data_IF_803659398698
#
_entry.id   IF_803659398698
#
_cell.length_a   1.000
_cell.length_b   1.000
_cell.length_c   1.000
_cell.angle_alpha   90.00
_cell.angle_beta   90.00
_cell.angle_gamma   90.00
#
_symmetry.space_group_name_H-M   'P 1'
#
loop_
_entity.id
_entity.type
_entity.pdbx_description
1 polymer ?
#
# COMPACT_ATOMS: atom_id res chain seq x y z
N UNK A 1 -3.28 -12.41 35.53
CA UNK A 1 -3.48 -11.35 35.03
C UNK A 1 -4.93 -11.82 34.34
N UNK A 2 -5.96 -11.28 34.53
CA UNK A 2 -7.35 -11.60 34.69
C UNK A 2 -8.53 -11.44 33.38
N UNK A 3 -8.34 -12.92 32.41
CA UNK A 3 -9.34 -12.75 31.40
C UNK A 3 -10.47 -12.05 31.29
N UNK A 4 -10.26 -11.30 30.91
CA UNK A 4 -12.01 -10.59 30.42
C UNK A 4 -13.02 -11.91 29.76
N UNK A 5 -13.96 -12.19 30.32
CA UNK A 5 -14.79 -13.55 30.15
C UNK A 5 -16.11 -12.49 29.49
N UNK A 6 -16.07 -13.25 28.12
CA UNK A 6 -17.45 -12.33 27.46
C UNK A 6 -18.09 -13.22 27.77
N UNK A 7 -19.37 -12.97 28.34
CA UNK A 7 -20.65 -13.56 29.03
C UNK A 7 -21.99 -12.98 27.55
N UNK A 8 -22.24 -14.26 26.84
CA UNK A 8 -23.37 -13.91 25.80
C UNK A 8 -24.94 -14.04 26.51
N UNK A 9 -25.20 -12.22 26.46
CA UNK A 9 -26.59 -12.18 26.25
C UNK A 9 -27.53 -12.90 25.67
N UNK A 10 -28.73 -13.63 25.71
CA UNK A 10 -29.82 -14.05 25.12
C UNK A 10 -30.95 -13.28 25.86
N UNK A 11 -31.41 -12.70 24.57
CA UNK A 11 -32.96 -11.92 24.45
C UNK A 11 -32.90 -10.66 23.35
N UNK A 12 -33.82 -10.31 22.64
CA UNK A 12 -34.39 -9.37 21.96
C UNK A 12 -33.17 -8.90 21.37
N UNK A 13 -33.71 -8.59 20.20
CA UNK A 13 -32.93 -7.90 18.75
C UNK A 13 -32.39 -5.97 19.71
N UNK A 14 -33.00 -5.63 21.04
CA UNK A 14 -32.98 -4.46 21.54
C UNK A 14 -31.46 -4.86 22.28
N UNK A 15 -31.27 -5.50 22.43
CA UNK A 15 -29.87 -6.41 23.58
C UNK A 15 -28.79 -6.71 22.78
N UNK A 16 -29.11 -7.38 21.35
CA UNK A 16 -28.08 -7.30 20.89
C UNK A 16 -27.37 -5.79 20.31
N UNK A 17 -28.11 -5.21 20.21
CA UNK A 17 -27.09 -3.72 19.79
C UNK A 17 -26.72 -3.03 21.25
N UNK A 18 -27.04 -3.02 22.17
CA UNK A 18 -26.36 -3.33 23.29
C UNK A 18 -25.12 -3.68 23.81
N UNK A 19 -25.55 -5.03 23.40
CA UNK A 19 -24.19 -6.16 24.05
C UNK A 19 -23.51 -5.56 22.59
N UNK A 20 -23.27 -5.47 21.26
CA UNK A 20 -22.59 -4.66 20.52
C UNK A 20 -22.01 -3.49 20.45
N UNK A 21 -22.44 -2.72 21.06
CA UNK A 21 -21.94 -1.30 21.21
C UNK A 21 -21.04 -1.38 22.06
N UNK A 22 -21.46 -2.35 23.59
CA UNK A 22 -20.29 -2.25 24.30
C UNK A 22 -19.08 -3.10 24.20
N UNK A 23 -19.53 -4.15 23.16
CA UNK A 23 -17.81 -5.18 22.91
C UNK A 23 -17.22 -4.06 21.38
N UNK A 24 -17.93 -3.09 20.66
CA UNK A 24 -16.64 -2.28 20.27
C UNK A 24 -16.13 -1.35 21.05
N UNK A 25 -16.73 -0.41 22.04
CA UNK A 25 -15.64 -0.04 23.26
C UNK A 25 -14.99 -0.47 23.74
N UNK A 26 -15.13 -1.74 24.06
CA UNK A 26 -14.39 -2.65 24.69
C UNK A 26 -12.94 -2.61 23.92
N UNK A 27 -13.26 -3.08 22.60
CA UNK A 27 -12.33 -3.14 21.66
C UNK A 27 -11.04 -1.74 21.32
N UNK A 28 -11.99 -0.75 21.29
CA UNK A 28 -11.18 -0.03 21.06
C UNK A 28 -10.68 0.64 22.43
N UNK A 29 -11.23 0.52 23.49
CA UNK A 29 -10.39 0.74 24.95
C UNK A 29 -9.54 -0.14 24.94
N UNK A 30 -9.39 -1.21 24.41
CA UNK A 30 -7.93 -2.17 24.64
C UNK A 30 -6.84 -2.46 23.51
N UNK A 31 -7.30 -1.87 22.43
CA UNK A 31 -6.38 -1.85 21.33
C UNK A 31 -6.03 -0.46 20.48
N UNK A 32 -6.65 0.08 21.37
CA UNK A 32 -7.00 1.61 20.64
C UNK A 32 -7.89 2.28 19.70
N UNK A 33 -8.18 3.93 19.19
CA UNK A 33 -8.88 3.74 18.84
C UNK A 33 -8.79 3.87 17.37
N UNK A 34 -9.78 3.50 16.73
CA UNK A 34 -9.96 3.10 15.34
C UNK A 34 -9.68 1.59 15.15
N UNK A 35 -9.30 0.76 16.28
CA UNK A 35 -9.31 -0.79 15.91
C UNK A 35 -9.90 -1.95 15.35
N UNK A 36 -11.21 -1.02 15.57
CA UNK A 36 -12.66 -1.62 15.33
C UNK A 36 -13.46 -0.64 14.75
N UNK A 37 -13.79 -0.28 13.29
CA UNK A 37 -14.83 0.35 12.76
C UNK A 37 -15.94 -0.39 11.34
N UNK A 38 -16.91 0.60 11.47
CA UNK A 38 -18.07 -0.06 10.81
C UNK A 38 -17.20 0.63 9.08
N UNK A 39 -17.71 -0.50 8.25
CA UNK A 39 -16.93 0.04 7.06
C UNK A 39 -17.57 1.14 6.17
N UNK A 40 -18.75 1.08 6.45
CA UNK A 40 -19.38 2.57 5.70
C UNK A 40 -19.77 3.71 6.66
N UNK A 41 -19.26 3.53 7.87
CA UNK A 41 -19.18 5.02 8.68
C UNK A 41 -17.80 6.26 8.10
N UNK A 42 -17.31 5.42 7.24
CA UNK A 42 -15.89 6.51 6.44
C UNK A 42 -16.82 6.14 5.10
N UNK A 43 -18.02 6.69 4.56
CA UNK A 43 -18.08 6.10 2.77
C UNK A 43 -17.61 7.61 2.08
N UNK A 44 -17.00 8.18 3.13
CA UNK A 44 -15.59 8.94 2.10
C UNK A 44 -15.16 8.18 1.67
N UNK A 45 -14.84 7.20 0.28
CA UNK A 45 -14.11 6.58 -0.13
C UNK A 45 -12.60 6.86 0.66
N UNK A 46 -12.05 6.18 1.14
CA UNK A 46 -11.07 5.45 1.50
C UNK A 46 -9.74 6.13 0.51
N UNK A 47 -9.31 7.62 1.15
CA UNK A 47 -8.90 8.69 0.31
C UNK A 47 -7.21 7.70 -0.27
N UNK A 48 -7.42 7.25 -1.08
CA UNK A 48 -6.37 6.18 -1.87
C UNK A 48 -5.36 6.70 -2.25
N UNK A 49 -4.32 7.43 -1.75
CA UNK A 49 -3.83 8.19 -2.29
C UNK A 49 -2.79 7.28 -3.38
N UNK A 50 -2.55 7.84 -4.28
CA UNK A 50 -2.17 6.91 -5.71
C UNK A 50 -0.61 7.88 -6.30
N UNK A 51 -0.03 6.75 -6.84
CA UNK A 51 1.23 7.24 -7.28
C UNK A 51 0.80 7.15 -8.76
N UNK A 52 1.51 7.68 -9.90
CA UNK A 52 1.04 8.02 -11.09
C UNK A 52 2.08 6.65 -12.08
N UNK A 53 1.62 5.73 -12.98
CA UNK A 53 2.37 5.16 -13.26
C UNK A 53 3.25 5.42 -13.93
N UNK A 54 3.45 6.92 -14.82
CA UNK A 54 4.01 7.95 -15.97
C UNK A 54 3.29 7.31 -17.27
N UNK A 55 2.17 6.37 -17.13
CA UNK A 55 1.41 6.06 -18.38
C UNK A 55 0.02 6.59 -18.08
N UNK A 56 -0.69 7.46 -18.57
CA UNK A 56 -2.41 7.92 -18.59
C UNK A 56 -2.82 6.69 -18.73
N UNK A 57 -3.03 6.09 -19.93
CA UNK A 57 -4.37 4.77 -20.09
C UNK A 57 -4.09 4.30 -19.26
N UNK A 58 -2.81 3.46 -17.99
CA UNK A 58 -2.82 2.79 -16.85
C UNK A 58 -3.25 3.32 -16.10
N UNK A 59 -3.07 4.53 -15.75
CA UNK A 59 -3.29 5.42 -14.28
C UNK A 59 -5.21 5.60 -14.38
N UNK A 60 -5.79 5.21 -15.57
CA UNK A 60 -6.75 5.42 -16.19
C UNK A 60 -7.69 4.19 -15.55
N UNK A 61 -6.66 3.12 -16.52
CA UNK A 61 -7.19 2.20 -16.12
C UNK A 61 -7.48 0.99 -15.07
N UNK A 62 -6.41 1.78 -13.69
CA UNK A 62 -6.64 1.14 -12.56
C UNK A 62 -7.75 2.33 -11.58
N UNK A 63 -8.05 3.38 -12.22
CA UNK A 63 -9.37 3.80 -11.75
C UNK A 63 -9.62 4.85 -10.56
N UNK A 64 -8.10 4.54 -10.25
CA UNK A 64 -7.92 5.56 -9.11
C UNK A 64 -6.72 6.50 -9.71
N UNK A 65 -6.28 6.38 -10.53
CA UNK A 65 -5.11 7.48 -11.25
C UNK A 65 -3.52 6.97 -11.22
N UNK A 66 -3.58 5.86 -10.46
CA UNK A 66 -1.95 5.65 -10.22
C UNK A 66 -1.94 3.95 -9.64
N UNK A 67 -0.81 3.62 -9.05
CA UNK A 67 -0.40 2.70 -8.14
C UNK A 67 -1.30 2.88 -6.32
N UNK A 68 -1.41 2.57 -5.47
CA UNK A 68 -2.13 2.77 -4.76
C UNK A 68 -1.17 2.63 -3.30
N UNK A 69 -0.65 3.71 -2.53
CA UNK A 69 0.23 3.99 -1.73
C UNK A 69 -0.26 2.82 -0.40
N UNK A 70 1.27 2.18 0.46
CA UNK A 70 0.77 1.32 1.48
C UNK A 70 0.23 0.19 0.62
N UNK A 71 0.55 -0.42 -0.33
CA UNK A 71 0.14 -2.04 -1.12
C UNK A 71 0.96 -2.13 -1.79
N UNK A 72 0.72 -3.64 -2.09
CA UNK A 72 1.86 -4.22 -2.68
C UNK A 72 1.16 -4.59 -4.48
N UNK A 73 2.14 -4.67 -5.17
CA UNK A 73 2.06 -4.54 -6.86
C UNK A 73 2.79 -5.47 -7.27
N UNK A 74 2.43 -6.09 -7.96
CA UNK A 74 2.84 -7.02 -8.70
C UNK A 74 2.81 -6.80 -10.26
N UNK A 75 3.97 -6.30 -11.03
CA UNK A 75 4.26 -6.16 -12.22
C UNK A 75 5.03 -7.90 -13.21
N UNK A 76 3.86 -8.47 -13.51
CA UNK A 76 4.71 -9.78 -14.28
C UNK A 76 4.24 -9.73 -15.89
N UNK A 77 5.31 -10.69 -16.76
CA UNK A 77 5.23 -10.13 -18.00
C UNK A 77 6.48 -11.30 -18.72
N UNK A 78 7.18 -11.32 -20.17
CA UNK A 78 8.06 -12.12 -20.51
C UNK A 78 9.35 -10.69 -20.44
N UNK A 79 10.46 -11.28 -21.03
CA UNK A 79 11.58 -10.63 -20.98
C UNK A 79 11.32 -9.52 -21.94
N UNK A 80 12.10 -8.49 -21.73
CA UNK A 80 11.73 -6.90 -22.46
C UNK A 80 10.20 -6.71 -22.46
N UNK A 81 9.29 -7.10 -22.21
CA UNK A 81 7.94 -6.34 -21.81
C UNK A 81 7.64 -5.12 -21.08
N UNK A 82 8.81 -4.27 -21.00
CA UNK A 82 8.90 -2.89 -20.23
C UNK A 82 8.64 -3.15 -18.78
N UNK A 83 8.53 -3.99 -17.95
CA UNK A 83 8.57 -4.52 -17.17
C UNK A 83 9.48 -3.26 -15.71
N UNK A 84 10.50 -3.27 -16.15
CA UNK A 84 12.05 -2.10 -14.96
C UNK A 84 11.63 -1.20 -16.08
N UNK A 85 11.39 -0.94 -17.63
CA UNK A 85 10.84 0.63 -17.39
C UNK A 85 9.89 1.57 -16.57
N UNK A 86 8.28 0.46 -17.13
CA UNK A 86 7.28 0.58 -16.12
C UNK A 86 7.86 1.07 -14.44
N UNK A 87 8.67 0.23 -13.60
CA UNK A 87 8.77 0.40 -12.51
C UNK A 87 9.91 1.73 -11.74
N UNK A 88 10.55 1.82 -13.34
CA UNK A 88 11.70 2.90 -12.91
C UNK A 88 10.40 4.45 -13.29
N UNK A 89 9.59 4.28 -14.32
CA UNK A 89 8.82 5.36 -14.54
C UNK A 89 7.88 5.87 -13.41
N UNK A 90 6.68 4.74 -12.67
CA UNK A 90 6.61 5.45 -11.35
C UNK A 90 7.35 5.58 -10.05
N UNK A 91 9.05 4.64 -9.98
CA UNK A 91 10.27 5.71 -9.27
C UNK A 91 10.11 6.86 -9.59
N UNK A 92 10.70 7.61 -10.81
CA UNK A 92 10.34 9.23 -11.55
C UNK A 92 9.35 9.91 -10.77
N UNK A 93 7.91 9.17 -10.90
CA UNK A 93 6.79 10.07 -10.45
C UNK A 93 6.34 10.26 -9.21
N UNK A 94 7.26 9.03 -8.33
CA UNK A 94 7.29 9.41 -6.88
C UNK A 94 8.14 10.44 -6.52
N UNK A 95 9.31 10.41 -7.24
CA UNK A 95 10.19 11.18 -6.69
C UNK A 95 9.68 12.73 -7.00
N UNK A 96 9.27 12.85 -8.40
CA UNK A 96 8.83 14.27 -8.79
C UNK A 96 7.97 14.91 -7.70
N UNK A 97 6.69 14.06 -6.93
CA UNK A 97 6.22 14.71 -5.78
C UNK A 97 7.22 14.66 -4.71
N UNK A 98 8.58 14.68 -4.79
CA UNK A 98 9.15 14.55 -2.74
C UNK A 98 9.07 13.24 -2.66
N UNK A 99 8.66 12.16 -3.10
CA UNK A 99 8.98 10.63 -2.12
C UNK A 99 10.42 10.39 -2.39
N UNK A 100 10.83 9.46 -1.62
CA UNK A 100 11.79 9.01 -1.34
C UNK A 100 11.99 7.80 -2.36
N UNK A 101 12.62 7.07 -2.62
CA UNK A 101 12.46 5.78 -3.74
C UNK A 101 14.00 4.57 -3.13
N UNK A 102 13.93 3.51 -3.32
CA UNK A 102 14.56 2.31 -3.65
C UNK A 102 14.64 1.45 -4.36
N UNK A 103 15.20 1.22 -5.35
CA UNK A 103 15.57 -0.14 -5.74
C UNK A 103 16.27 -1.11 -5.60
N UNK A 104 15.69 -2.37 -5.37
CA UNK A 104 16.22 -3.81 -5.30
C UNK A 104 16.54 -4.32 -6.75
N UNK A 105 18.09 -4.37 -6.70
CA UNK A 105 18.50 -4.73 -8.13
C UNK A 105 19.30 -6.21 -8.44
N UNK A 106 18.05 -7.02 -7.64
CA UNK A 106 18.27 -8.81 -7.82
C UNK A 106 18.57 -9.63 -9.26
N UNK A 107 18.36 -8.36 -10.40
CA UNK A 107 18.85 -9.07 -11.55
C UNK A 107 20.48 -8.46 -11.78
N UNK A 108 20.71 -7.45 -11.62
CA UNK A 108 22.16 -7.12 -11.46
C UNK A 108 22.46 -6.46 -12.96
N UNK A 109 21.17 -5.60 -13.23
CA UNK A 109 20.53 -4.92 -14.82
C UNK A 109 20.46 -3.93 -15.00
N UNK A 110 20.05 -3.35 -13.55
CA UNK A 110 19.63 -1.81 -13.80
C UNK A 110 20.88 -1.07 -14.46
N UNK A 111 20.48 0.19 -15.74
CA UNK A 111 21.64 0.34 -15.96
C UNK A 111 20.68 2.52 -15.42
N UNK A 112 21.79 2.71 -15.13
CA UNK A 112 21.55 4.30 -14.39
C UNK A 112 21.45 5.54 -15.23
N UNK A 113 21.94 4.96 -17.12
CA UNK A 113 22.03 6.24 -17.96
C UNK A 113 20.53 6.15 -18.62
N UNK A 114 19.81 4.81 -18.52
CA UNK A 114 18.39 4.51 -18.90
C UNK A 114 17.82 4.94 -17.50
N UNK A 115 17.66 5.05 -16.83
CA UNK A 115 16.99 4.98 -15.88
C UNK A 115 16.97 6.82 -15.82
N UNK A 116 18.06 7.69 -16.33
CA UNK A 116 18.08 9.07 -16.07
C UNK A 116 16.87 9.27 -17.31
N UNK A 117 17.00 8.77 -18.24
CA UNK A 117 16.34 8.92 -19.28
C UNK A 117 14.66 9.33 -18.91
N UNK A 118 14.72 8.18 -18.35
CA UNK A 118 13.21 7.98 -17.86
C UNK A 118 12.39 9.15 -17.13
N UNK A 119 13.91 9.67 -16.41
CA UNK A 119 13.26 10.81 -15.41
C UNK A 119 13.69 11.07 -13.99
N UNK A 120 13.99 9.34 -13.76
CA UNK A 120 14.91 8.99 -12.83
C UNK A 120 15.87 10.11 -11.88
N UNK A 121 15.93 10.71 -10.41
CA UNK A 121 16.88 11.58 -10.49
C UNK A 121 17.79 10.33 -9.58
N UNK A 122 18.97 9.45 -10.31
CA UNK A 122 19.67 8.41 -10.03
C UNK A 122 20.81 9.04 -8.53
N UNK A 123 20.78 10.18 -8.35
CA UNK A 123 21.84 10.71 -7.17
C UNK A 123 21.03 10.29 -5.90
N UNK A 124 19.44 10.30 -6.05
CA UNK A 124 18.64 10.81 -4.72
C UNK A 124 17.72 9.16 -4.59
N UNK A 125 18.27 8.35 -5.43
CA UNK A 125 18.07 6.93 -5.47
C UNK A 125 18.47 6.06 -4.93
N UNK A 126 18.01 5.32 -3.13
CA UNK A 126 18.72 4.30 -3.01
C UNK A 126 18.85 2.84 -3.71
N UNK A 127 19.77 2.26 -3.44
CA UNK A 127 20.10 1.04 -4.56
C UNK A 127 20.51 0.02 -3.66
N UNK A 128 20.12 -1.38 -3.54
CA UNK A 128 20.59 -2.52 -3.09
C UNK A 128 20.77 -3.88 -4.35
N UNK A 129 21.66 -4.62 -3.95
CA UNK A 129 22.32 -5.60 -4.89
C UNK A 129 22.33 -7.15 -4.22
N UNK A 130 21.32 -7.54 -3.80
CA UNK A 130 21.50 -8.54 -2.65
C UNK A 130 22.53 -9.83 -3.26
N UNK A 131 22.77 -10.02 -2.23
CA UNK A 131 23.60 -11.67 -2.63
C UNK A 131 22.23 -12.69 -2.79
N UNK A 132 21.04 -12.82 -1.87
CA UNK A 132 20.20 -13.96 -1.81
C UNK A 132 19.33 -12.90 -1.88
N UNK A 133 18.25 -13.68 -1.90
CA UNK A 133 16.15 -13.52 -2.16
C UNK A 133 16.26 -13.03 -0.54
N UNK A 134 16.66 -13.73 0.19
CA UNK A 134 15.95 -13.39 1.99
C UNK A 134 16.58 -12.28 2.31
N UNK A 135 17.67 -11.78 1.57
CA UNK A 135 18.46 -10.22 1.80
C UNK A 135 17.72 -9.44 1.14
N UNK A 136 16.97 -9.39 0.06
CA UNK A 136 15.89 -8.80 -0.66
C UNK A 136 15.04 -7.83 0.00
#
# INVERSE_FOLDING_TARGET
MDMPQLRVVEGGVMDKQKALEAALAQIDKNFGKGSIMRLGENDKSIDIEAISTGSLGLDIALGIGGLPKGRIIEIYGPESSGKTTLALQVVAEAQKKGGITAFVDAEHALDPVYARKLGVKVEDLLISQPDTGEQA
#
